data_IF_146731463286
#
_entry.id   IF_146731463286
#
_cell.length_a   1.000
_cell.length_b   1.000
_cell.length_c   1.000
_cell.angle_alpha   90.00
_cell.angle_beta   90.00
_cell.angle_gamma   90.00
#
_symmetry.space_group_name_H-M   'P 1'
#
loop_
_entity.id
_entity.type
_entity.pdbx_description
1 polymer ?
#
# COMPACT_ATOMS: atom_id res chain seq x y z
N UNK A 1 24.66 4.73 -3.98
CA UNK A 1 25.00 4.58 -2.59
C UNK A 1 24.07 3.30 -2.43
N UNK A 2 24.14 2.42 -1.38
CA UNK A 2 23.49 1.32 -0.86
C UNK A 2 21.95 2.06 -0.63
N UNK A 3 21.48 2.73 -0.04
CA UNK A 3 20.25 3.58 0.12
C UNK A 3 19.36 3.80 -1.06
N UNK A 4 20.29 4.73 -1.71
CA UNK A 4 20.03 4.72 -3.50
C UNK A 4 19.50 3.46 -4.15
N UNK A 5 20.23 2.81 -4.24
CA UNK A 5 20.28 1.33 -4.66
C UNK A 5 18.97 0.15 -4.43
N UNK A 6 18.13 0.67 -3.03
CA UNK A 6 17.29 -0.07 -2.05
C UNK A 6 16.17 1.22 -2.70
N UNK A 7 16.21 2.50 -2.42
CA UNK A 7 14.75 3.17 -3.13
C UNK A 7 14.58 2.89 -4.28
N UNK A 8 15.66 2.94 -5.42
CA UNK A 8 15.40 2.58 -6.82
C UNK A 8 14.51 0.94 -7.46
N UNK A 9 15.06 0.39 -5.86
CA UNK A 9 14.32 -1.20 -6.18
C UNK A 9 13.00 -0.81 -5.87
N UNK A 10 12.69 -0.20 -4.92
CA UNK A 10 11.28 0.21 -4.50
C UNK A 10 10.36 0.61 -5.89
N UNK A 11 10.88 1.38 -6.34
CA UNK A 11 10.72 2.10 -7.33
C UNK A 11 10.52 1.38 -8.64
N UNK A 12 10.97 -0.22 -9.13
CA UNK A 12 10.95 -0.61 -9.69
C UNK A 12 9.29 -2.00 -9.21
N UNK A 13 9.98 -2.27 -8.26
CA UNK A 13 9.00 -2.68 -7.34
C UNK A 13 7.34 -1.96 -7.63
N UNK A 14 7.37 -0.93 -7.62
CA UNK A 14 6.04 -0.04 -7.76
C UNK A 14 5.23 0.27 -9.74
N UNK A 15 6.53 -0.21 -10.06
CA UNK A 15 6.68 0.27 -11.83
C UNK A 15 6.46 -1.13 -12.35
N UNK A 16 6.65 -2.71 -11.56
CA UNK A 16 6.12 -3.54 -12.34
C UNK A 16 4.68 -3.94 -11.42
N UNK A 17 4.39 -3.12 -10.60
CA UNK A 17 3.03 -3.47 -9.81
C UNK A 17 1.75 -2.73 -10.98
N UNK A 18 2.68 -1.71 -11.32
CA UNK A 18 1.75 -0.97 -12.06
C UNK A 18 1.47 -1.37 -14.01
N UNK A 19 2.25 -2.39 -13.64
CA UNK A 19 2.09 -3.55 -15.52
C UNK A 19 1.25 -4.18 -14.93
N UNK A 20 1.03 -5.07 -13.75
CA UNK A 20 0.80 -5.94 -13.06
C UNK A 20 -1.08 -5.48 -13.01
N UNK A 21 -1.07 -4.17 -12.57
CA UNK A 21 -2.58 -3.83 -12.15
C UNK A 21 -3.17 -3.36 -13.46
N UNK A 22 -2.77 -2.85 -14.72
CA UNK A 22 -3.10 -3.18 -16.24
C UNK A 22 -3.65 -4.43 -16.44
N UNK A 23 -3.11 -5.62 -16.17
CA UNK A 23 -3.57 -6.69 -16.31
C UNK A 23 -4.58 -7.66 -15.42
N UNK A 24 -4.37 -7.57 -14.22
CA UNK A 24 -5.48 -7.49 -13.32
C UNK A 24 -5.02 -6.54 -11.76
N UNK A 25 -6.02 -5.78 -11.74
CA UNK A 25 -5.95 -5.10 -10.88
C UNK A 25 -6.50 -5.56 -9.48
N UNK A 26 -7.38 -6.76 -9.37
CA UNK A 26 -7.92 -7.23 -8.03
C UNK A 26 -6.91 -8.08 -7.48
N UNK A 27 -5.81 -8.57 -8.29
CA UNK A 27 -5.06 -9.16 -8.00
C UNK A 27 -3.98 -8.31 -6.82
N UNK A 28 -3.43 -7.53 -7.01
CA UNK A 28 -2.97 -6.38 -6.52
C UNK A 28 -4.16 -5.97 -5.09
N UNK A 29 -5.36 -5.56 -5.33
CA UNK A 29 -5.93 -5.09 -4.52
C UNK A 29 -6.61 -6.26 -3.29
N UNK A 30 -6.37 -7.12 -3.78
CA UNK A 30 -6.94 -8.56 -2.93
C UNK A 30 -5.72 -9.25 -1.91
N UNK A 31 -4.21 -8.94 -2.72
CA UNK A 31 -3.10 -9.07 -1.84
C UNK A 31 -2.76 -10.92 -2.34
N UNK A 32 -3.40 -11.36 -3.02
CA UNK A 32 -3.41 -12.24 -3.49
C UNK A 32 -1.57 -13.22 -3.67
N UNK A 33 -0.79 -11.79 -4.09
CA UNK A 33 0.64 -12.56 -3.83
C UNK A 33 1.24 -12.06 -2.86
N UNK A 34 0.63 -11.94 -1.56
CA UNK A 34 1.47 -11.75 -0.51
C UNK A 34 0.81 -13.02 0.73
N UNK A 35 1.42 -13.22 1.30
CA UNK A 35 1.08 -14.20 2.55
C UNK A 35 0.02 -13.79 3.13
N UNK A 36 -0.63 -14.71 4.19
CA UNK A 36 -2.21 -14.14 4.98
C UNK A 36 -1.93 -13.03 5.81
N UNK A 37 -1.09 -13.09 6.64
CA UNK A 37 -0.62 -12.11 7.44
C UNK A 37 -0.32 -10.85 6.78
N UNK A 38 0.63 -10.85 6.04
CA UNK A 38 0.90 -9.71 5.06
C UNK A 38 0.10 -8.97 4.45
N UNK A 39 -0.84 -9.81 3.98
CA UNK A 39 -2.69 -9.14 3.81
C UNK A 39 -3.97 -8.62 4.57
N UNK A 40 -3.43 -9.34 5.73
CA UNK A 40 -4.11 -8.64 6.80
C UNK A 40 -3.56 -6.96 6.98
N UNK A 41 -1.99 -7.18 6.79
CA UNK A 41 -1.99 -5.13 6.71
C UNK A 41 -1.71 -4.78 5.46
N UNK A 42 -2.40 -5.35 4.78
CA UNK A 42 -2.59 -4.27 3.16
C UNK A 42 -3.53 -2.98 3.27
N UNK A 43 -3.23 -2.39 2.21
CA UNK A 43 -3.58 -1.24 2.51
C UNK A 43 -3.61 -0.29 0.80
N UNK A 44 -4.52 -0.81 -0.11
CA UNK A 44 -4.61 -0.32 -1.22
C UNK A 44 -3.19 -0.86 -1.74
N UNK A 45 -3.30 -2.41 -2.22
CA UNK A 45 -2.19 -3.17 -3.00
C UNK A 45 -0.66 -2.85 -2.42
N UNK A 46 -0.58 -2.58 -0.72
CA UNK A 46 0.52 -2.56 -0.78
C UNK A 46 0.74 -2.02 1.05
N UNK A 47 1.54 -1.66 2.11
CA UNK A 47 1.67 -1.14 2.87
C UNK A 47 0.81 0.43 3.28
N UNK A 48 0.67 0.76 4.32
CA UNK A 48 0.19 2.12 4.70
C UNK A 48 1.18 2.63 5.29
N UNK A 49 1.93 3.77 3.97
CA UNK A 49 2.87 4.76 4.82
C UNK A 49 3.28 5.20 5.56
N UNK A 50 2.19 6.08 6.58
CA UNK A 50 2.15 6.47 7.82
C UNK A 50 2.50 5.27 9.20
N UNK A 51 1.80 4.21 8.27
CA UNK A 51 2.00 3.05 9.73
C UNK A 51 3.62 2.49 9.64
N UNK A 52 3.87 2.31 8.32
CA UNK A 52 5.64 1.79 8.01
C UNK A 52 6.32 3.23 8.92
N UNK A 53 6.03 4.72 8.66
CA UNK A 53 6.61 5.83 9.60
C UNK A 53 6.62 5.03 10.73
N UNK A 54 5.58 4.93 11.31
CA UNK A 54 5.75 4.73 12.74
C UNK A 54 6.65 3.48 13.09
N UNK A 55 6.76 1.98 12.29
CA UNK A 55 7.33 0.76 12.77
C UNK A 55 8.51 1.62 12.73
N UNK A 56 9.34 1.83 11.71
CA UNK A 56 10.39 2.21 11.56
C UNK A 56 11.03 3.29 12.42
N UNK A 57 10.46 4.50 12.99
CA UNK A 57 10.45 5.45 13.92
C UNK A 57 11.49 4.71 14.55
N UNK A 58 11.29 3.89 15.29
CA UNK A 58 12.33 3.55 17.04
C UNK A 58 13.87 3.13 16.39
N UNK A 59 14.04 2.79 14.65
CA UNK A 59 15.06 2.23 14.51
C UNK A 59 15.64 3.28 14.28
N UNK A 60 15.39 4.55 13.37
CA UNK A 60 16.24 5.41 13.03
C UNK A 60 16.98 6.67 14.40
N UNK A 61 17.06 6.45 15.40
CA UNK A 61 17.57 7.17 16.65
C UNK A 61 19.22 6.85 16.36
N UNK A 62 20.22 7.99 16.74
CA UNK A 62 19.54 9.03 17.09
C UNK A 62 19.11 10.13 16.12
N UNK A 63 17.65 10.71 16.60
CA UNK A 63 17.53 11.71 15.38
C UNK A 63 17.03 13.02 16.53
N UNK A 64 17.71 14.47 15.58
CA UNK A 64 17.85 15.73 15.75
C UNK A 64 16.15 16.42 15.72
N UNK A 65 15.62 16.85 17.02
CA UNK A 65 14.24 17.87 16.55
C UNK A 65 14.07 17.98 15.52
N UNK A 66 14.48 19.06 15.00
CA UNK A 66 14.50 19.25 13.51
C UNK A 66 13.77 17.88 12.38
N UNK A 67 14.57 17.07 12.38
CA UNK A 67 14.35 15.39 12.01
C UNK A 67 12.83 14.94 12.81
N UNK A 68 12.94 14.78 13.68
CA UNK A 68 11.32 14.13 14.62
C UNK A 68 10.52 15.04 14.26
N UNK A 69 10.21 16.89 14.30
CA UNK A 69 9.15 17.11 13.54
C UNK A 69 9.16 16.79 12.16
N UNK A 70 10.32 16.75 11.08
CA UNK A 70 9.59 16.61 10.00
C UNK A 70 9.52 15.14 9.52
N UNK A 71 10.16 14.50 10.33
CA UNK A 71 9.04 12.83 10.01
C UNK A 71 7.68 12.86 10.12
N UNK A 72 7.93 13.42 11.56
CA UNK A 72 5.76 13.73 11.80
C UNK A 72 5.23 14.19 10.65
N UNK A 73 5.37 15.47 10.02
CA UNK A 73 4.94 16.11 9.45
C UNK A 73 4.69 15.15 8.14
N UNK A 74 5.93 14.41 7.67
CA UNK A 74 5.76 13.39 6.45
C UNK A 74 5.07 12.52 6.65
N UNK A 75 4.64 11.82 8.13
CA UNK A 75 3.46 10.81 8.91
C UNK A 75 2.25 11.43 8.41
N UNK A 76 1.87 12.76 9.04
CA UNK A 76 0.51 13.50 9.21
C UNK A 76 0.39 13.32 7.42
N UNK A 77 1.08 14.58 6.71
CA UNK A 77 0.73 14.06 5.31
C UNK A 77 0.52 13.30 4.52
N UNK A 78 0.97 12.20 5.06
CA UNK A 78 0.74 10.95 4.59
C UNK A 78 -0.44 10.04 5.16
N UNK A 79 -1.01 10.30 6.09
CA UNK A 79 -2.21 9.77 6.29
C UNK A 79 -3.32 11.13 5.87
N UNK A 80 -2.84 11.91 5.56
CA UNK A 80 -4.14 12.64 4.93
C UNK A 80 -4.39 11.96 3.58
N UNK A 81 -3.31 11.61 3.03
CA UNK A 81 -3.22 11.29 1.52
C UNK A 81 -3.65 9.69 1.64
N UNK A 82 -3.56 9.31 1.98
CA UNK A 82 -4.56 7.79 2.50
C UNK A 82 -5.32 7.86 3.08
N UNK A 83 -6.00 8.56 3.43
CA UNK A 83 -7.62 9.17 3.85
C UNK A 83 -8.03 9.31 2.82
N UNK A 84 -7.76 10.32 1.97
CA UNK A 84 -8.14 10.71 0.79
C UNK A 84 -8.62 10.04 0.00
N UNK A 85 -7.35 9.02 -0.18
CA UNK A 85 -7.62 7.44 -1.60
C UNK A 85 -8.48 6.61 -0.96
N UNK A 86 -8.56 5.92 0.26
CA UNK A 86 -9.27 5.26 0.72
C UNK A 86 -10.46 5.85 0.71
N UNK A 87 -11.52 7.02 1.06
CA UNK A 87 -12.77 7.87 0.85
C UNK A 87 -12.61 7.88 -0.65
N UNK A 88 -11.87 7.69 -1.38
CA UNK A 88 -12.13 7.76 -3.11
C UNK A 88 -12.82 5.89 -3.71
N UNK A 89 -12.31 5.26 -2.91
CA UNK A 89 -12.32 3.66 -3.17
C UNK A 89 -13.58 3.70 -2.44
N UNK A 90 -14.14 4.16 -1.66
CA UNK A 90 -15.62 3.76 -0.88
C UNK A 90 -16.26 4.57 -1.56
N UNK A 91 -16.10 5.81 -2.11
CA UNK A 91 -16.97 6.35 -3.19
C UNK A 91 -17.48 5.58 -4.29
N UNK A 92 -16.19 5.08 -5.27
CA UNK A 92 -16.06 3.96 -6.30
C UNK A 92 -16.86 2.74 -6.23
N UNK A 93 -16.52 2.22 -4.55
CA UNK A 93 -17.55 1.00 -4.68
C UNK A 93 -18.97 1.12 -4.30
N UNK A 94 -19.51 2.36 -3.74
CA UNK A 94 -20.80 2.70 -3.51
C UNK A 94 -21.07 2.78 -5.05
N UNK A 95 -20.88 3.56 -6.02
CA UNK A 95 -21.15 3.81 -7.05
C UNK A 95 -21.17 2.50 -8.38
N UNK A 96 -20.20 1.35 -7.74
CA UNK A 96 -20.34 0.03 -8.53
C UNK A 96 -21.72 -0.47 -7.80
N UNK A 97 -22.15 0.13 -6.50
CA UNK A 97 -23.23 -0.91 -6.39
C UNK A 97 -24.61 -0.81 -7.01
N UNK A 98 -24.46 0.97 -6.83
CA UNK A 98 -25.27 1.54 -7.37
C UNK A 98 -26.03 0.91 -9.32
N UNK A 99 -24.65 1.55 -9.95
CA UNK A 99 -24.83 0.72 -10.98
C UNK A 99 -25.31 -0.78 -11.55
N UNK A 100 -24.88 -1.90 -10.34
CA UNK A 100 -25.55 -2.84 -10.38
C UNK A 100 -26.91 -3.45 -9.66
N UNK A 101 -27.32 -2.71 -8.70
CA UNK A 101 -28.81 -2.24 -8.21
C UNK A 101 -29.70 -2.22 -9.16
N UNK A 102 -29.37 -0.80 -9.98
CA UNK A 102 -30.44 -0.51 -11.36
C UNK A 102 -30.03 -1.02 -12.14
N UNK A 103 -29.67 -1.76 -12.89
CA UNK A 103 -29.46 -3.41 -13.59
C UNK A 103 -30.61 -4.47 -13.34
N UNK A 104 -31.17 -4.95 -12.34
CA UNK A 104 -31.70 -5.72 -11.76
C UNK A 104 -33.25 -4.87 -12.46
N UNK A 105 -33.55 -3.62 -12.34
CA UNK A 105 -34.69 -3.20 -12.04
C UNK A 105 -34.67 -2.43 -13.44
N UNK A 106 -34.16 -2.07 -14.68
CA UNK A 106 -34.26 -1.42 -16.06
C UNK A 106 -33.67 -2.75 -16.72
N UNK A 107 -34.93 -2.98 -18.06
CA UNK A 107 -34.44 -3.92 -18.96
C UNK A 107 -32.79 -3.02 -19.91
N UNK A 108 -32.51 -1.91 -19.87
CA UNK A 108 -31.05 -0.55 -20.27
C UNK A 108 -30.13 -1.17 -20.11
N UNK A 109 -29.48 -2.98 -19.89
CA UNK A 109 -28.30 -3.36 -19.97
C UNK A 109 -27.12 -3.35 -20.44
N UNK A 110 -27.04 -2.55 -21.25
CA UNK A 110 -25.47 -1.98 -21.89
C UNK A 110 -24.63 -0.79 -21.66
N UNK A 111 -25.71 0.49 -21.01
CA UNK A 111 -24.87 1.34 -20.86
C UNK A 111 -24.35 1.43 -19.59
N UNK A 112 -25.21 0.51 -18.46
CA UNK A 112 -25.25 0.57 -16.99
C UNK A 112 -23.90 -0.43 -16.50
N UNK A 113 -23.32 -1.22 -17.34
CA UNK A 113 -22.41 -2.14 -17.38
C UNK A 113 -20.93 -1.66 -17.72
N UNK A 114 -20.81 -0.77 -18.81
CA UNK A 114 -20.01 0.45 -19.24
C UNK A 114 -19.65 1.01 -18.09
N UNK A 115 -20.54 1.64 -17.59
CA UNK A 115 -20.33 2.40 -16.04
C UNK A 115 -19.43 2.00 -14.95
N UNK A 116 -20.09 0.35 -14.63
CA UNK A 116 -19.35 0.11 -13.88
C UNK A 116 -18.25 -0.78 -14.14
N UNK A 117 -17.76 -1.18 -15.70
CA UNK A 117 -16.27 -1.14 -16.17
C UNK A 117 -15.69 -0.12 -15.54
N UNK A 118 -16.14 1.09 -16.31
CA UNK A 118 -15.13 2.32 -16.26
C UNK A 118 -15.03 2.69 -14.56
N UNK A 119 -15.39 2.06 -13.74
CA UNK A 119 -15.18 2.23 -12.61
C UNK A 119 -14.11 1.05 -11.74
N UNK A 120 -14.39 -0.04 -12.59
CA UNK A 120 -13.59 -0.86 -12.51
C UNK A 120 -11.83 -0.60 -13.05
N UNK A 121 -11.98 0.10 -13.80
CA UNK A 121 -10.75 0.61 -14.90
C UNK A 121 -10.21 1.76 -13.81
N UNK A 122 -11.05 2.45 -13.00
CA UNK A 122 -10.81 3.57 -11.98
C UNK A 122 -10.00 2.98 -11.22
N UNK A 123 -9.75 1.46 -10.66
CA UNK A 123 -9.29 1.16 -9.44
C UNK A 123 -8.13 1.01 -9.78
N UNK A 124 -7.50 0.89 -10.80
CA UNK A 124 -6.13 0.85 -11.43
C UNK A 124 -5.46 2.41 -11.15
N UNK A 125 -5.91 3.71 -11.06
CA UNK A 125 -5.71 4.20 -10.92
C UNK A 125 -5.09 4.74 -9.55
N UNK A 126 -6.48 4.27 -8.57
CA UNK A 126 -6.24 4.14 -6.99
C UNK A 126 -4.91 3.80 -6.12
N UNK A 127 -4.48 2.25 -7.09
CA UNK A 127 -3.57 1.30 -6.95
C UNK A 127 -2.12 1.87 -7.28
N UNK A 128 -2.09 2.60 -8.18
CA UNK A 128 -0.85 3.35 -8.61
C UNK A 128 -0.71 5.00 -8.15
N UNK A 129 -1.87 5.49 -7.55
CA UNK A 129 -1.66 6.48 -6.74
C UNK A 129 -1.62 6.56 -5.38
N UNK A 130 -1.22 5.14 -4.98
CA UNK A 130 -1.28 5.11 -3.40
C UNK A 130 0.24 4.24 -3.43
N UNK A 131 0.64 3.50 -4.46
CA UNK A 131 2.21 3.17 -4.57
C UNK A 131 2.88 4.48 -4.84
N UNK A 132 2.39 5.58 -5.66
CA UNK A 132 2.67 6.55 -5.62
C UNK A 132 3.32 7.68 -4.49
N UNK A 133 2.48 7.44 -3.57
CA UNK A 133 2.25 7.77 -2.51
C UNK A 133 3.48 6.88 -1.49
N UNK A 134 3.40 5.76 -1.41
CA UNK A 134 4.85 5.22 -0.70
C UNK A 134 5.64 5.42 -1.31
N UNK A 135 6.30 5.68 -2.51
CA UNK A 135 7.36 6.44 -3.11
C UNK A 135 7.49 7.39 -2.62
N UNK A 136 6.88 8.42 -2.78
CA UNK A 136 7.34 9.40 -2.09
C UNK A 136 7.93 9.85 -0.42
N UNK A 137 6.88 9.07 -0.45
CA UNK A 137 7.05 9.06 1.22
C UNK A 137 8.09 8.12 1.75
N UNK A 138 9.05 6.99 0.75
CA UNK A 138 9.96 6.45 1.03
C UNK A 138 11.50 7.49 0.42
N UNK A 139 11.29 8.19 -0.66
CA UNK A 139 12.12 9.48 -0.69
C UNK A 139 12.52 10.66 0.31
N UNK A 140 11.14 11.35 0.81
CA UNK A 140 11.16 12.02 1.04
C UNK A 140 11.36 11.87 2.65
N UNK A 141 11.72 10.76 3.36
CA UNK A 141 11.76 9.87 4.62
C UNK A 141 13.60 10.25 4.29
N UNK A 142 14.15 9.57 3.17
CA UNK A 142 15.62 9.48 2.88
C UNK A 142 16.20 10.56 2.57
N UNK A 143 15.19 11.87 2.48
CA UNK A 143 15.94 13.28 2.52
C UNK A 143 16.27 14.18 3.70
N UNK A 144 14.89 13.64 4.18
CA UNK A 144 15.07 14.40 5.93
C UNK A 144 16.39 13.36 6.84
N UNK A 145 16.79 12.24 6.58
CA UNK A 145 17.78 11.34 6.94
C UNK A 145 18.94 11.32 6.77
N UNK A 146 19.82 11.54 7.27
CA UNK A 146 20.98 10.89 7.14
C UNK A 146 21.27 9.93 6.60
N UNK A 147 22.65 9.46 5.58
CA UNK A 147 22.33 8.46 5.29
C UNK A 147 22.68 6.88 5.65
N UNK A 148 22.91 7.29 6.69
CA UNK A 148 22.99 6.16 7.94
C UNK A 148 21.96 5.80 8.71
N UNK A 149 21.07 7.20 9.20
CA UNK A 149 19.49 6.86 9.85
C UNK A 149 18.76 5.89 8.19
N UNK A 150 18.74 6.43 6.96
CA UNK A 150 18.05 6.21 5.90
C UNK A 150 18.19 4.82 5.94
N UNK A 151 19.53 4.37 6.09
CA UNK A 151 20.26 2.63 5.85
C UNK A 151 19.32 1.75 6.88
N UNK A 152 19.36 2.22 8.19
CA UNK A 152 18.54 1.65 9.18
C UNK A 152 17.19 1.53 8.99
N UNK A 153 16.61 2.82 8.89
CA UNK A 153 15.31 2.70 8.29
C UNK A 153 14.79 1.69 7.24
N UNK A 154 15.78 2.12 6.07
CA UNK A 154 15.31 0.59 4.76
C UNK A 154 15.60 -0.80 5.32
N UNK A 155 16.33 -1.12 6.23
CA UNK A 155 16.82 -2.34 7.10
C UNK A 155 15.50 -2.95 8.05
N UNK A 156 14.85 -2.11 9.09
CA UNK A 156 14.13 -2.28 10.00
C UNK A 156 13.31 -2.67 8.87
N UNK A 157 12.45 -1.72 8.20
CA UNK A 157 11.36 -1.78 6.98
C UNK A 157 11.38 -3.16 6.72
N UNK A 158 12.67 -3.73 5.93
CA UNK A 158 13.07 -5.21 5.14
C UNK A 158 12.42 -6.37 6.37
N UNK A 159 13.33 -5.56 7.82
CA UNK A 159 12.87 -6.81 9.39
C UNK A 159 11.69 -7.02 8.97
N UNK A 160 10.50 -5.78 9.21
CA UNK A 160 9.07 -5.74 9.16
C UNK A 160 8.19 -6.48 8.10
N UNK A 161 8.40 -6.49 7.14
CA UNK A 161 7.96 -7.22 6.43
C UNK A 161 8.46 -8.68 6.28
N UNK A 162 9.80 -8.76 6.75
CA UNK A 162 10.25 -10.17 6.70
C UNK A 162 9.37 -11.37 8.05
N UNK A 163 9.41 -10.16 9.28
CA UNK A 163 9.08 -10.29 10.43
C UNK A 163 7.07 -11.32 9.83
N UNK A 164 6.72 -10.26 9.00
CA UNK A 164 4.83 -10.96 9.02
C UNK A 164 5.32 -12.19 8.32
N UNK A 165 6.27 -12.33 7.15
CA UNK A 165 5.77 -13.70 6.46
C UNK A 165 6.28 -14.86 7.44
N UNK A 166 7.45 -14.40 7.98
CA UNK A 166 7.66 -15.73 8.96
C UNK A 166 6.82 -15.86 9.96
N UNK A 167 5.63 -14.93 10.78
CA UNK A 167 4.57 -15.31 11.42
C UNK A 167 3.42 -15.91 10.72
N UNK A 168 2.99 -15.46 8.93
CA UNK A 168 2.51 -16.52 8.21
C UNK A 168 3.11 -18.01 7.86
N UNK A 169 3.80 -17.97 7.94
CA UNK A 169 4.90 -19.33 8.03
C UNK A 169 4.18 -20.33 9.36
N UNK A 170 4.61 -19.73 10.40
CA UNK A 170 4.81 -20.19 11.90
C UNK A 170 2.46 -20.57 11.84
N UNK A 171 2.08 -19.98 11.56
CA UNK A 171 0.44 -19.98 11.50
C UNK A 171 0.31 -20.66 10.26
N UNK A 172 0.38 -21.17 9.52
CA UNK A 172 0.40 -22.37 8.66
C UNK A 172 0.70 -23.54 9.13
N UNK A 173 2.18 -23.88 9.79
CA UNK A 173 2.34 -24.96 10.28
C UNK A 173 1.99 -25.13 12.00
N UNK A 174 1.20 -24.10 12.02
CA UNK A 174 0.48 -24.60 13.75
C UNK A 174 0.13 -26.24 13.82
N UNK A 175 0.06 -26.63 14.54
CA UNK A 175 -0.95 -27.79 14.38
C UNK A 175 -2.40 -27.93 14.63
N UNK A 176 -2.97 -28.93 13.85
CA UNK A 176 -4.64 -28.98 13.65
C UNK A 176 -5.27 -30.22 14.50
N UNK A 177 -5.99 -29.87 15.83
CA UNK A 177 -6.87 -30.65 15.98
C UNK A 177 -7.53 -31.56 14.92
N UNK A 178 -7.52 -32.85 15.14
CA UNK A 178 -8.81 -33.13 14.14
C UNK A 178 -10.22 -32.43 14.42
N UNK A 179 -10.76 -32.58 13.45
CA UNK A 179 -12.38 -32.25 13.40
C UNK A 179 -13.41 -33.23 14.03
#
# INVERSE_FOLDING_TARGET
MLVESCLNHYANLFRMKSDAAKADVFYLISGMWRTSTERFFQWIGGFRPSELLNVVMPYLQPLTDQQVLEVRNLQQSSQQAEDALSQGIEKLQQSLVENIVVDAVSMDYPPQMAAALENLQALEGFVNQADHLRQQTLQQMAKILTTRQAARGLLALGEYLHRLRALSSLWAARPREPA
#
